data_IF_937031941301
#
_entry.id   IF_937031941301
#
_cell.length_a   1.000
_cell.length_b   1.000
_cell.length_c   1.000
_cell.angle_alpha   90.00
_cell.angle_beta   90.00
_cell.angle_gamma   90.00
#
_symmetry.space_group_name_H-M   'P 1'
#
loop_
_entity.id
_entity.type
_entity.pdbx_description
1 polymer ?
#
# COMPACT_ATOMS: atom_id res chain seq x y z
N UNK A 1 7.51 -30.75 14.73
CA UNK A 1 7.42 -29.27 14.32
C UNK A 1 8.02 -29.06 12.63
N UNK A 2 9.32 -28.93 12.64
CA UNK A 2 10.29 -28.70 11.91
C UNK A 2 9.87 -29.40 10.20
N UNK A 3 8.90 -30.73 9.87
CA UNK A 3 8.66 -31.40 8.78
C UNK A 3 7.29 -30.20 8.48
N UNK A 4 6.25 -29.88 9.67
CA UNK A 4 4.96 -29.15 9.37
C UNK A 4 5.88 -27.37 8.47
N UNK A 5 6.60 -26.68 9.47
CA UNK A 5 6.93 -25.68 9.13
C UNK A 5 8.02 -25.53 7.85
N UNK A 6 8.39 -26.85 7.29
CA UNK A 6 8.42 -26.71 6.02
C UNK A 6 7.54 -26.87 4.87
N UNK A 7 6.73 -27.95 5.56
CA UNK A 7 5.59 -27.69 4.61
C UNK A 7 4.48 -26.46 4.58
N UNK A 8 4.56 -25.98 5.20
CA UNK A 8 3.83 -24.67 5.21
C UNK A 8 3.98 -23.77 4.16
N UNK A 9 5.50 -23.56 4.38
CA UNK A 9 5.88 -22.94 3.51
C UNK A 9 6.38 -23.04 1.90
N UNK A 10 6.80 -24.17 1.74
CA UNK A 10 5.91 -25.01 0.43
C UNK A 10 4.93 -24.96 -0.15
N UNK A 11 4.06 -25.24 0.81
CA UNK A 11 2.27 -24.68 0.18
C UNK A 11 2.61 -23.54 -0.07
N UNK A 12 2.63 -22.31 0.61
CA UNK A 12 2.62 -21.28 -0.21
C UNK A 12 3.54 -20.73 -1.30
N UNK A 13 4.49 -21.20 -1.42
CA UNK A 13 5.65 -21.36 -2.47
C UNK A 13 5.20 -21.70 -4.02
N UNK A 14 4.30 -23.28 -3.57
CA UNK A 14 3.69 -24.18 -4.82
C UNK A 14 2.82 -23.16 -5.71
N UNK A 15 1.80 -22.45 -4.31
CA UNK A 15 0.62 -21.75 -4.51
C UNK A 15 0.89 -19.93 -5.76
N UNK A 16 2.25 -19.76 -5.28
CA UNK A 16 2.50 -18.90 -6.15
C UNK A 16 3.60 -17.42 -5.26
N UNK A 17 3.53 -17.86 -4.42
CA UNK A 17 4.20 -16.89 -3.39
C UNK A 17 5.66 -17.03 -3.78
N UNK A 18 6.53 -15.76 -4.05
CA UNK A 18 8.17 -16.10 -3.96
C UNK A 18 8.35 -15.81 -2.73
N UNK A 19 8.37 -15.32 -1.61
CA UNK A 19 9.15 -15.48 -0.27
C UNK A 19 8.22 -16.00 0.72
N UNK A 20 8.73 -16.61 1.50
CA UNK A 20 7.40 -17.35 3.37
C UNK A 20 8.82 -17.21 4.34
N UNK A 21 7.63 -17.25 5.41
CA UNK A 21 8.63 -17.41 6.37
C UNK A 21 7.70 -17.27 7.48
N UNK A 22 7.72 -17.85 8.40
CA UNK A 22 7.60 -18.16 9.85
C UNK A 22 8.06 -17.09 11.25
N UNK A 23 6.93 -16.68 11.96
CA UNK A 23 7.17 -16.06 13.00
C UNK A 23 6.67 -16.54 14.32
N UNK A 24 6.95 -16.69 15.72
CA UNK A 24 6.31 -17.00 16.36
C UNK A 24 6.01 -15.54 17.73
N UNK A 25 5.52 -15.78 18.68
CA UNK A 25 4.36 -15.21 19.58
C UNK A 25 5.99 -14.21 19.61
N UNK A 26 6.92 -15.42 20.43
CA UNK A 26 8.50 -14.59 20.90
C UNK A 26 9.31 -13.46 20.03
N UNK A 27 9.20 -14.02 19.23
CA UNK A 27 9.66 -13.08 18.02
C UNK A 27 8.84 -11.91 17.27
N UNK A 28 7.55 -11.74 17.69
CA UNK A 28 6.92 -10.56 17.54
C UNK A 28 6.91 -10.08 19.21
N UNK A 29 7.12 -10.26 20.12
CA UNK A 29 6.92 -9.58 21.49
C UNK A 29 7.51 -8.09 21.27
N UNK A 30 6.86 -7.22 22.23
CA UNK A 30 7.32 -5.83 22.69
C UNK A 30 6.57 -4.89 21.07
N UNK A 31 6.05 -5.58 19.89
CA UNK A 31 6.03 -4.92 18.67
C UNK A 31 4.15 -4.09 18.97
N UNK A 32 3.66 -3.21 17.89
CA UNK A 32 2.96 -2.43 18.18
C UNK A 32 1.45 -3.53 17.91
N UNK A 33 0.24 -3.08 18.41
CA UNK A 33 -0.95 -3.87 18.32
C UNK A 33 -1.46 -4.78 17.09
N UNK A 34 -1.20 -4.60 16.02
CA UNK A 34 -1.14 -5.16 15.20
C UNK A 34 -0.54 -5.97 14.32
N UNK A 35 0.67 -6.91 15.76
CA UNK A 35 1.49 -7.81 16.06
C UNK A 35 0.70 -8.75 16.48
N UNK A 36 -0.60 -8.40 17.59
CA UNK A 36 -0.65 -9.44 18.42
C UNK A 36 -1.51 -10.45 17.27
N UNK A 37 -0.86 -11.84 17.42
CA UNK A 37 -2.01 -12.35 16.75
C UNK A 37 -2.88 -13.32 17.44
N UNK A 38 -3.09 -12.40 18.70
CA UNK A 38 -4.59 -13.57 19.38
C UNK A 38 -5.84 -12.48 19.04
N UNK A 39 -5.38 -11.33 18.68
CA UNK A 39 -6.71 -10.60 18.04
C UNK A 39 -7.50 -11.24 16.89
N UNK A 40 -6.93 -12.30 15.97
CA UNK A 40 -7.56 -12.70 15.43
C UNK A 40 -7.95 -14.35 14.96
N UNK A 41 -6.52 -15.12 16.52
CA UNK A 41 -6.83 -16.04 17.10
C UNK A 41 -6.64 -16.18 17.78
N UNK A 42 -7.00 -16.42 19.08
CA UNK A 42 -6.72 -16.21 20.68
C UNK A 42 -5.31 -17.35 20.89
N UNK A 43 -5.60 -18.38 20.56
CA UNK A 43 -4.57 -19.44 20.55
C UNK A 43 -3.18 -19.36 19.77
N UNK A 44 -3.42 -18.46 19.27
CA UNK A 44 -2.39 -18.70 18.08
C UNK A 44 -0.83 -18.24 18.54
N UNK A 45 0.30 -19.21 18.24
CA UNK A 45 1.20 -19.48 18.57
C UNK A 45 2.07 -19.02 17.84
N UNK A 46 1.77 -18.94 16.22
CA UNK A 46 3.08 -18.67 15.36
C UNK A 46 1.99 -18.43 13.82
N UNK A 47 3.13 -17.48 13.05
CA UNK A 47 2.07 -17.32 11.80
C UNK A 47 3.07 -17.61 10.56
N UNK A 48 2.45 -17.98 9.35
CA UNK A 48 3.13 -17.96 8.16
C UNK A 48 2.79 -16.83 7.60
N UNK A 49 3.57 -15.96 7.00
CA UNK A 49 3.76 -14.79 6.26
C UNK A 49 4.68 -14.78 5.28
N UNK A 50 4.26 -14.57 3.77
CA UNK A 50 4.28 -14.37 2.13
C UNK A 50 4.14 -13.76 1.54
N UNK A 51 4.88 -13.52 0.12
CA UNK A 51 4.88 -12.22 -0.43
C UNK A 51 4.65 -13.35 -1.51
N UNK A 52 3.75 -12.41 -2.59
CA UNK A 52 3.19 -12.65 -4.63
C UNK A 52 3.54 -11.76 -4.81
N UNK A 53 4.62 -11.93 -5.50
CA UNK A 53 4.57 -10.74 -6.88
C UNK A 53 3.52 -10.48 -7.76
N UNK A 54 3.63 -8.85 -7.92
CA UNK A 54 3.00 -8.43 -8.90
C UNK A 54 3.69 -8.43 -10.01
N UNK A 55 2.54 -8.81 -11.41
CA UNK A 55 3.35 -8.60 -12.56
C UNK A 55 4.11 -7.33 -12.84
N UNK A 56 5.13 -7.63 -13.08
CA UNK A 56 5.62 -6.47 -13.39
C UNK A 56 5.67 -5.40 -14.62
N UNK A 57 4.75 -6.10 -15.35
CA UNK A 57 4.90 -5.85 -17.29
C UNK A 57 4.11 -4.64 -17.37
N UNK A 58 2.59 -4.47 -16.53
CA UNK A 58 2.10 -2.71 -16.32
C UNK A 58 2.93 -1.68 -15.66
N UNK A 59 4.09 -2.10 -15.07
CA UNK A 59 4.86 -0.66 -14.02
C UNK A 59 5.04 0.64 -15.03
N UNK A 60 5.95 0.03 -16.10
CA UNK A 60 6.48 1.00 -17.22
C UNK A 60 5.41 1.81 -17.51
N UNK A 61 4.51 1.25 -18.10
CA UNK A 61 2.83 2.21 -18.89
C UNK A 61 2.39 2.85 -18.22
N UNK A 62 2.13 1.98 -16.85
CA UNK A 62 1.83 2.88 -15.53
C UNK A 62 2.14 4.51 -15.21
N UNK A 63 3.53 4.43 -15.06
CA UNK A 63 4.42 5.50 -14.75
C UNK A 63 4.44 6.45 -15.33
N UNK A 64 4.04 6.29 -17.40
CA UNK A 64 4.30 6.82 -17.85
C UNK A 64 3.09 7.09 -18.07
N UNK A 65 2.24 7.18 -17.74
CA UNK A 65 0.61 7.53 -17.74
C UNK A 65 0.03 6.74 -19.07
N UNK A 66 0.73 5.73 -19.48
CA UNK A 66 -0.20 5.05 -20.77
C UNK A 66 -1.09 3.87 -20.19
N UNK A 67 -1.34 4.08 -19.62
CA UNK A 67 -2.16 2.37 -19.13
C UNK A 67 -1.97 2.37 -17.21
N UNK A 68 -3.53 2.41 -16.73
CA UNK A 68 -3.74 2.79 -15.75
C UNK A 68 -4.43 1.09 -15.58
N UNK A 69 -5.05 0.47 -16.31
CA UNK A 69 -5.95 -0.17 -16.02
C UNK A 69 -5.66 -1.62 -15.57
N UNK A 70 -4.46 -1.99 -16.52
CA UNK A 70 -3.70 -3.12 -16.59
C UNK A 70 -2.49 -3.17 -14.96
N UNK A 71 -1.98 -1.78 -14.71
CA UNK A 71 -1.60 -1.93 -13.09
C UNK A 71 -2.97 -2.41 -12.30
N UNK A 72 -3.67 -1.99 -12.32
CA UNK A 72 -4.91 -1.95 -11.56
C UNK A 72 -5.49 -3.62 -11.42
N UNK A 73 -5.46 -4.23 -13.05
CA UNK A 73 -5.92 -5.73 -12.69
C UNK A 73 -4.55 -6.18 -12.43
N UNK A 74 -3.24 -6.04 -12.28
CA UNK A 74 -2.33 -7.02 -11.51
C UNK A 74 -2.52 -7.06 -10.03
N UNK A 75 -2.90 -5.44 -9.75
CA UNK A 75 -2.41 -5.21 -8.56
C UNK A 75 -3.42 -6.22 -7.59
N UNK A 76 -5.05 -6.00 -8.54
CA UNK A 76 -6.39 -6.88 -7.52
C UNK A 76 -5.99 -8.59 -8.15
N UNK A 77 -5.43 -8.96 -8.72
CA UNK A 77 -4.87 -10.23 -9.00
C UNK A 77 -3.76 -10.67 -8.04
N UNK A 78 -3.02 -10.13 -7.92
CA UNK A 78 -1.57 -10.09 -6.82
C UNK A 78 -2.74 -10.62 -5.37
N UNK A 79 -3.50 -9.88 -5.31
CA UNK A 79 -4.38 -9.54 -3.90
C UNK A 79 -5.05 -10.79 -3.40
N UNK A 80 -6.06 -10.82 -4.76
CA UNK A 80 -6.68 -11.98 -4.33
C UNK A 80 -6.04 -13.81 -4.24
N UNK A 81 -5.57 -13.50 -5.28
CA UNK A 81 -3.48 -14.64 -4.81
C UNK A 81 -3.76 -15.05 -3.48
N UNK A 82 -2.73 -14.13 -3.01
CA UNK A 82 -2.28 -13.62 -2.01
C UNK A 82 -3.21 -13.76 -0.46
N UNK A 83 -4.88 -13.40 -0.68
CA UNK A 83 -5.29 -13.78 -0.02
C UNK A 83 -6.10 -14.94 -0.08
N UNK A 84 -6.07 -15.86 -1.01
CA UNK A 84 -6.39 -17.00 -1.64
C UNK A 84 -5.76 -18.16 -0.69
N UNK A 85 -4.38 -18.26 -1.14
CA UNK A 85 -3.20 -18.81 -0.61
C UNK A 85 -3.52 -18.76 0.82
N UNK A 86 -3.45 -17.77 1.60
CA UNK A 86 -3.65 -17.99 2.76
C UNK A 86 -5.19 -18.68 3.49
N UNK A 87 -6.31 -18.27 3.03
CA UNK A 87 -7.21 -19.47 2.81
C UNK A 87 -7.18 -20.70 3.02
N UNK A 88 -6.36 -21.07 1.77
CA UNK A 88 -5.96 -22.60 1.42
C UNK A 88 -4.96 -23.08 2.47
N UNK A 89 -4.08 -22.56 2.79
CA UNK A 89 -3.58 -22.66 3.86
C UNK A 89 -4.13 -22.69 5.10
N UNK A 90 -4.66 -21.95 5.86
CA UNK A 90 -5.81 -21.77 6.82
C UNK A 90 -6.21 -22.68 6.87
N UNK A 91 -7.03 -23.37 5.70
CA UNK A 91 -7.99 -24.51 5.56
C UNK A 91 -7.34 -25.85 6.06
N UNK A 92 -6.10 -26.04 5.30
CA UNK A 92 -5.04 -27.09 5.21
C UNK A 92 -4.41 -27.24 6.42
N UNK A 93 -4.44 -26.32 7.35
CA UNK A 93 -3.79 -26.14 8.84
C UNK A 93 -5.14 -27.18 9.98
N UNK A 94 -6.20 -26.38 9.38
CA UNK A 94 -7.45 -26.66 10.88
C UNK A 94 -7.81 -28.41 10.32
N UNK A 95 -7.67 -28.57 8.87
CA UNK A 95 -7.66 -30.25 8.71
C UNK A 95 -6.35 -31.25 9.37
N UNK A 96 -5.52 -30.41 9.66
CA UNK A 96 -4.56 -31.36 10.38
C UNK A 96 -4.46 -31.16 12.00
N UNK A 97 -5.39 -30.67 12.06
CA UNK A 97 -5.92 -30.27 13.99
C UNK A 97 -5.48 -29.05 14.46
N UNK A 98 -5.38 -28.20 13.45
CA UNK A 98 -4.61 -27.15 14.05
C UNK A 98 -5.22 -25.81 13.56
N UNK A 99 -6.00 -25.34 14.67
CA UNK A 99 -7.30 -24.11 14.28
C UNK A 99 -6.17 -23.00 13.95
N UNK A 100 -6.60 -22.09 12.90
CA UNK A 100 -5.96 -21.64 11.72
C UNK A 100 -7.08 -20.39 11.33
N UNK A 101 -6.50 -19.08 11.47
CA UNK A 101 -7.76 -17.75 10.31
C UNK A 101 -6.69 -17.17 9.46
N UNK A 102 -7.25 -17.69 8.26
CA UNK A 102 -6.10 -16.39 6.85
C UNK A 102 -6.81 -15.10 7.68
N UNK A 103 -5.64 -14.68 7.52
CA UNK A 103 -5.46 -12.92 7.48
C UNK A 103 -5.69 -12.12 5.73
N UNK A 104 -6.13 -11.86 5.72
CA UNK A 104 -6.74 -11.28 4.15
C UNK A 104 -5.44 -9.96 3.80
N UNK A 105 -4.75 -10.00 2.16
CA UNK A 105 -3.93 -9.07 2.21
C UNK A 105 -4.14 -7.24 2.64
N UNK A 106 -5.43 -7.07 2.63
CA UNK A 106 -5.80 -5.83 3.20
C UNK A 106 -7.36 -6.09 3.35
N UNK A 107 -8.23 -4.69 3.68
CA UNK A 107 -9.21 -4.16 3.46
C UNK A 107 -10.15 -4.96 5.07
N UNK A 108 -9.12 -5.72 5.75
CA UNK A 108 -9.32 -5.38 7.33
C UNK A 108 -8.90 -4.82 8.55
N UNK A 109 -9.47 -3.97 8.78
CA UNK A 109 -9.05 -3.01 10.16
C UNK A 109 -9.93 -3.28 11.06
N UNK A 110 -9.05 -2.95 12.02
CA UNK A 110 -9.67 -2.64 13.70
C UNK A 110 -10.27 -1.41 13.91
N UNK A 111 -11.64 -1.59 14.43
CA UNK A 111 -12.30 -0.20 14.71
C UNK A 111 -11.54 0.64 15.26
N UNK A 112 -12.35 2.03 15.48
CA UNK A 112 -11.29 3.13 15.54
C UNK A 112 -11.50 3.12 17.50
N UNK A 113 -10.44 3.05 18.46
CA UNK A 113 -10.54 3.50 19.94
C UNK A 113 -11.70 4.40 19.97
N UNK A 114 -12.59 4.31 20.62
CA UNK A 114 -13.66 5.23 21.60
C UNK A 114 -13.25 6.26 21.92
N UNK A 115 -13.90 7.62 21.39
CA UNK A 115 -13.32 8.96 22.12
C UNK A 115 -12.21 9.51 20.95
N UNK A 116 -11.78 9.14 19.97
CA UNK A 116 -11.22 9.89 19.20
C UNK A 116 -11.84 10.65 18.47
N UNK A 117 -11.82 11.79 18.34
CA UNK A 117 -11.97 12.86 16.99
C UNK A 117 -11.97 12.68 15.80
N UNK A 118 -13.06 12.28 15.04
CA UNK A 118 -13.14 11.83 13.76
C UNK A 118 -12.95 12.96 12.76
N UNK A 119 -11.63 13.15 11.91
CA UNK A 119 -11.22 14.58 11.55
C UNK A 119 -11.35 14.47 9.99
N UNK A 120 -11.24 12.58 9.69
CA UNK A 120 -11.40 12.50 8.00
C UNK A 120 -11.76 11.00 7.82
N UNK A 121 -11.79 10.32 6.74
CA UNK A 121 -11.87 8.66 6.61
C UNK A 121 -10.98 8.25 7.22
N UNK A 122 -9.92 8.84 6.98
CA UNK A 122 -8.36 8.13 7.87
C UNK A 122 -8.48 7.49 8.86
N UNK A 123 -9.23 8.64 9.84
CA UNK A 123 -9.79 8.34 11.40
C UNK A 123 -11.12 7.53 11.54
N UNK A 124 -11.87 8.03 10.76
CA UNK A 124 -13.27 7.49 10.60
C UNK A 124 -13.02 5.62 10.59
N UNK A 125 -12.30 5.22 9.92
CA UNK A 125 -12.31 3.94 9.07
C UNK A 125 -10.78 3.27 9.86
N UNK A 126 -9.93 3.99 10.83
CA UNK A 126 -8.80 3.25 11.12
C UNK A 126 -8.48 2.35 10.10
N UNK A 127 -6.91 3.06 9.09
CA UNK A 127 -6.28 2.55 8.41
C UNK A 127 -5.36 1.53 9.27
N UNK A 128 -5.61 0.90 10.45
CA UNK A 128 -5.39 0.45 11.35
C UNK A 128 -5.18 -1.16 11.04
N UNK A 129 -4.80 -2.38 10.29
CA UNK A 129 -5.07 -3.82 10.16
C UNK A 129 -5.02 -4.22 11.63
N UNK A 130 -6.23 -5.34 11.17
CA UNK A 130 -5.94 -6.80 12.17
C UNK A 130 -4.70 -7.23 12.23
N UNK A 131 -3.93 -7.28 11.63
CA UNK A 131 -2.45 -7.97 11.33
C UNK A 131 -1.37 -7.14 10.48
N UNK A 132 -0.30 -6.31 10.52
CA UNK A 132 0.14 -5.74 10.14
C UNK A 132 1.33 -6.72 9.45
N UNK A 133 1.41 -7.35 8.27
CA UNK A 133 1.74 -8.05 7.71
C UNK A 133 3.25 -8.10 7.24
N UNK A 134 3.55 -6.30 7.14
CA UNK A 134 5.07 -6.18 6.86
C UNK A 134 5.84 -6.34 8.06
N UNK A 135 5.26 -6.13 8.94
CA UNK A 135 6.27 -6.63 10.44
C UNK A 135 6.79 -7.95 10.64
N UNK A 136 5.55 -9.00 10.22
CA UNK A 136 5.73 -10.23 10.33
C UNK A 136 7.07 -10.87 9.24
N UNK A 137 6.84 -10.29 7.99
CA UNK A 137 7.84 -10.50 7.09
C UNK A 137 9.04 -9.85 7.13
N UNK A 138 9.27 -8.97 7.99
CA UNK A 138 10.87 -8.67 8.56
C UNK A 138 11.05 -9.09 9.39
N UNK A 139 10.42 -9.70 10.46
CA UNK A 139 11.02 -10.84 11.68
C UNK A 139 10.94 -12.31 10.76
N UNK A 140 10.23 -12.40 10.12
CA UNK A 140 10.72 -14.17 9.35
C UNK A 140 11.71 -14.06 8.26
N UNK A 141 12.24 -13.04 7.80
CA UNK A 141 13.27 -12.93 6.68
C UNK A 141 12.25 -13.17 4.93
N UNK A 142 11.43 -12.71 4.99
CA UNK A 142 10.71 -12.85 3.73
C UNK A 142 11.26 -11.53 3.11
N UNK A 143 11.78 -10.56 3.70
CA UNK A 143 11.73 -9.12 2.77
C UNK A 143 12.66 -8.18 4.29
N UNK A 144 12.73 -6.95 3.87
CA UNK A 144 13.86 -5.89 4.42
C UNK A 144 12.69 -4.85 4.47
N UNK A 145 12.63 -4.31 5.73
CA UNK A 145 11.94 -2.95 5.46
C UNK A 145 12.52 -1.52 5.16
N UNK A 146 12.13 -1.24 3.83
CA UNK A 146 12.55 0.08 3.14
C UNK A 146 12.16 1.43 3.45
N UNK A 147 12.81 2.31 3.29
CA UNK A 147 13.18 3.41 4.00
C UNK A 147 11.30 4.37 3.99
N UNK A 148 10.78 3.85 2.82
CA UNK A 148 9.48 4.07 2.44
C UNK A 148 8.56 3.49 3.55
N UNK A 149 8.73 2.48 4.04
CA UNK A 149 8.23 1.68 5.62
C UNK A 149 7.11 0.36 3.88
N UNK A 150 7.49 0.41 2.70
CA UNK A 150 7.28 -0.64 2.40
C UNK A 150 8.08 -1.90 2.82
N UNK A 151 7.66 -3.02 2.49
CA UNK A 151 8.99 -4.31 2.48
C UNK A 151 9.31 -4.12 0.81
N UNK A 152 10.58 -4.53 1.02
CA UNK A 152 11.33 -4.95 -0.01
C UNK A 152 12.21 -5.88 0.27
N UNK A 153 11.96 -6.76 -1.40
CA UNK A 153 12.37 -8.24 -1.70
C UNK A 153 13.09 -8.27 -2.72
N UNK A 154 14.71 -9.06 -2.50
CA UNK A 154 15.37 -9.53 -3.30
C UNK A 154 14.01 -9.60 -4.96
N UNK A 155 14.44 -9.37 -5.75
CA UNK A 155 14.55 -9.45 -7.38
C UNK A 155 12.75 -8.60 -7.79
N UNK A 156 12.35 -8.21 -6.68
CA UNK A 156 10.59 -7.66 -6.63
C UNK A 156 10.87 -6.31 -6.06
N UNK A 157 11.94 -6.13 -5.94
CA UNK A 157 11.60 -4.43 -4.74
C UNK A 157 10.51 -4.44 -3.55
N UNK A 158 9.62 -3.31 -3.84
CA UNK A 158 8.40 -2.95 -3.21
C UNK A 158 7.32 -3.89 -4.14
N UNK A 159 7.05 -4.27 -5.18
CA UNK A 159 5.74 -4.70 -5.99
C UNK A 159 5.41 -6.08 -5.53
N UNK A 160 5.54 -6.22 -4.63
CA UNK A 160 4.83 -7.13 -3.35
C UNK A 160 3.75 -7.23 -3.14
N UNK A 161 2.56 -8.26 -2.90
CA UNK A 161 1.49 -8.26 -2.17
C UNK A 161 1.70 -9.11 -0.54
N UNK A 162 1.78 -8.63 0.39
CA UNK A 162 1.62 -9.48 1.49
C UNK A 162 0.40 -10.01 1.81
N UNK A 163 0.27 -11.77 2.96
CA UNK A 163 -0.63 -12.01 3.33
C UNK A 163 0.12 -12.87 4.49
N UNK A 164 -1.10 -13.83 5.67
CA UNK A 164 0.05 -14.68 6.05
C UNK A 164 -1.62 -15.02 6.80
N UNK A 165 -1.26 -16.42 7.30
CA UNK A 165 -2.09 -17.42 8.45
C UNK A 165 -1.51 -17.28 9.89
N UNK A 166 -2.24 -16.93 10.51
CA UNK A 166 -1.98 -16.94 12.53
C UNK A 166 -3.13 -18.58 12.48
N UNK A 167 -1.81 -19.05 13.30
CA UNK A 167 -2.06 -20.43 13.54
C UNK A 167 -1.96 -21.15 15.20
N UNK A 168 -2.65 -21.81 15.49
CA UNK A 168 -2.20 -22.67 17.02
C UNK A 168 -0.96 -23.37 17.00
N UNK A 169 -0.61 -23.96 15.84
CA UNK A 169 0.55 -24.80 15.64
C UNK A 169 2.05 -23.83 15.81
N UNK A 170 2.37 -24.89 16.93
CA UNK A 170 3.81 -24.07 17.17
C UNK A 170 5.17 -24.68 16.21
N UNK A 171 4.48 -23.72 15.24
CA UNK A 171 5.80 -23.48 14.12
C UNK A 171 7.53 -23.37 14.14
N UNK A 172 8.08 -23.61 13.72
CA UNK A 172 9.32 -23.21 14.18
C UNK A 172 9.89 -22.10 13.44
N UNK A 173 10.22 -20.59 13.74
CA UNK A 173 10.29 -19.73 13.16
C UNK A 173 11.35 -19.45 12.31
N UNK A 174 11.17 -18.90 11.18
CA UNK A 174 12.48 -18.75 10.15
C UNK A 174 13.07 -16.93 10.42
N UNK A 175 14.66 -17.15 10.55
CA UNK A 175 15.31 -16.23 11.34
C UNK A 175 15.31 -15.34 9.83
N UNK A 176 15.35 -13.94 10.88
CA UNK A 176 15.59 -12.33 9.32
C UNK A 176 16.79 -12.62 8.70
N UNK A 177 16.66 -11.81 7.56
CA UNK A 177 17.27 -11.66 6.47
C UNK A 177 18.48 -10.60 7.07
N UNK A 178 19.57 -11.18 6.78
CA UNK A 178 20.92 -10.39 7.63
C UNK A 178 20.92 -8.77 7.02
N UNK A 179 21.11 -7.92 7.96
CA UNK A 179 20.78 -6.67 8.21
C UNK A 179 21.72 -6.12 6.66
N UNK A 180 22.81 -6.57 6.53
CA UNK A 180 23.89 -6.06 5.57
C UNK A 180 23.45 -6.17 3.99
N UNK A 181 22.45 -7.07 3.98
CA UNK A 181 21.66 -7.78 2.59
C UNK A 181 20.56 -6.35 2.14
N UNK A 182 20.15 -5.70 2.85
CA UNK A 182 19.20 -4.66 3.02
C UNK A 182 19.74 -3.48 2.03
N UNK A 183 19.61 -3.60 0.34
CA UNK A 183 19.75 -2.86 -0.31
C UNK A 183 19.15 -1.63 -0.37
N UNK A 184 18.36 -1.29 0.60
CA UNK A 184 18.08 0.07 0.31
C UNK A 184 19.07 1.20 1.33
N UNK A 185 19.29 1.83 0.34
CA UNK A 185 20.41 3.12 0.49
C UNK A 185 19.96 4.33 1.31
N UNK A 186 18.47 4.51 1.56
CA UNK A 186 17.53 5.50 2.04
C UNK A 186 17.35 6.66 0.81
N UNK A 187 17.75 5.89 -0.98
CA UNK A 187 18.03 7.45 -1.45
C UNK A 187 17.09 8.28 -1.66
N UNK A 188 15.34 8.31 -0.51
CA UNK A 188 14.50 9.11 -1.29
C UNK A 188 13.53 8.82 -2.05
N UNK A 189 13.75 8.36 -3.19
CA UNK A 189 13.22 8.45 -4.44
C UNK A 189 12.05 8.16 -4.19
N UNK A 190 11.37 7.42 -3.04
CA UNK A 190 9.98 6.87 -2.91
C UNK A 190 9.08 7.77 -1.96
N UNK A 191 9.86 8.86 -1.27
CA UNK A 191 9.27 10.10 -0.78
C UNK A 191 9.50 11.31 -1.88
N UNK A 192 10.39 11.47 -2.51
CA UNK A 192 10.38 12.04 -3.85
C UNK A 192 9.15 12.15 -4.74
N UNK A 193 8.69 10.77 -4.68
CA UNK A 193 7.38 10.33 -5.43
C UNK A 193 6.13 10.44 -5.18
N UNK A 194 5.69 10.72 -3.84
CA UNK A 194 4.52 10.99 -3.05
C UNK A 194 4.27 12.33 -3.18
N UNK A 195 2.86 12.39 -3.96
CA UNK A 195 2.42 13.69 -3.90
C UNK A 195 1.71 14.51 -2.84
N UNK A 196 1.74 13.48 -1.64
CA UNK A 196 1.02 14.04 -0.87
C UNK A 196 2.20 14.21 0.93
N UNK A 197 3.53 14.27 -0.15
CA UNK A 197 4.10 14.09 1.71
C UNK A 197 4.09 13.62 2.94
N UNK A 198 2.87 12.46 2.65
CA UNK A 198 2.58 11.30 3.78
C UNK A 198 4.31 10.51 4.82
N UNK A 199 5.22 10.95 3.83
CA UNK A 199 6.38 10.40 4.84
C UNK A 199 7.58 11.29 5.18
N UNK A 200 7.56 10.96 6.40
CA UNK A 200 8.65 12.08 7.11
C UNK A 200 10.34 12.00 6.65
N UNK A 201 10.94 12.84 5.80
CA UNK A 201 12.18 12.47 5.76
C UNK A 201 13.45 12.58 6.53
N UNK A 202 12.82 13.45 7.89
CA UNK A 202 14.12 14.04 8.95
C UNK A 202 13.79 12.73 9.54
N UNK A 203 12.37 12.77 10.04
CA UNK A 203 11.97 11.70 11.31
C UNK A 203 11.69 10.32 10.87
N UNK A 204 12.69 9.13 11.85
CA UNK A 204 11.96 8.20 11.76
C UNK A 204 10.61 7.48 12.59
N UNK A 205 9.58 5.99 12.51
CA UNK A 205 9.03 5.64 13.14
C UNK A 205 10.26 4.01 13.85
N UNK A 206 10.19 3.46 14.54
CA UNK A 206 11.30 3.02 15.42
C UNK A 206 10.15 1.86 16.08
N UNK A 207 10.28 0.41 15.52
CA UNK A 207 9.51 -0.22 16.72
C UNK A 207 10.85 -1.85 16.56
N UNK A 208 10.54 -2.03 17.64
CA UNK A 208 11.61 -3.33 18.55
C UNK A 208 10.15 -4.53 18.73
N UNK A 209 10.49 -5.55 17.86
CA UNK A 209 10.32 -6.79 17.94
C UNK A 209 11.27 -7.75 18.24
N UNK A 210 10.35 -8.66 19.28
CA UNK A 210 11.23 -9.94 19.38
C UNK A 210 12.93 -9.58 19.84
N UNK A 211 13.18 -8.09 20.57
CA UNK A 211 14.72 -7.83 20.57
C UNK A 211 15.00 -7.32 19.13
N UNK A 212 14.36 -7.00 17.86
CA UNK A 212 15.10 -6.37 16.77
C UNK A 212 14.57 -5.13 16.58
N UNK A 213 15.49 -4.10 16.49
CA UNK A 213 15.03 -3.16 15.95
C UNK A 213 14.65 -2.78 14.37
N UNK A 214 13.26 -2.29 14.02
CA UNK A 214 12.76 -1.90 12.57
C UNK A 214 12.41 -0.42 12.89
N UNK A 215 13.13 0.27 12.02
CA UNK A 215 12.90 1.81 11.41
C UNK A 215 12.65 1.99 10.04
N UNK A 216 11.89 2.79 9.84
CA UNK A 216 11.75 3.66 8.51
C UNK A 216 10.89 5.13 8.31
N UNK A 217 10.76 5.68 7.42
CA UNK A 217 10.28 7.33 7.83
C UNK A 217 8.96 7.47 8.28
N UNK A 218 9.33 7.95 9.19
CA UNK A 218 7.68 8.49 9.90
C UNK A 218 6.55 9.08 9.27
N UNK A 219 5.47 8.49 9.79
CA UNK A 219 4.68 8.67 8.76
C UNK A 219 3.50 9.98 9.39
N UNK A 220 3.25 10.88 8.71
CA UNK A 220 2.55 12.11 8.86
C UNK A 220 1.03 11.74 8.86
N UNK A 221 0.13 12.52 8.93
CA UNK A 221 -0.95 11.86 9.10
C UNK A 221 -1.51 10.99 7.73
N UNK A 222 -2.46 9.66 7.94
CA UNK A 222 -2.65 9.00 7.19
C UNK A 222 -3.48 9.46 6.16
N UNK A 223 -4.48 10.49 6.22
CA UNK A 223 -5.64 11.50 5.13
C UNK A 223 -4.72 11.91 3.97
N UNK A 224 -3.37 12.27 4.39
CA UNK A 224 -2.52 12.99 3.46
C UNK A 224 -1.82 11.30 1.94
N UNK A 225 -2.31 10.41 2.44
CA UNK A 225 -2.01 9.26 1.77
C UNK A 225 -3.44 8.81 0.91
N UNK A 226 -4.26 9.28 1.66
CA UNK A 226 -5.90 8.59 0.97
C UNK A 226 -6.45 9.77 0.35
N UNK A 227 -6.24 11.06 0.18
CA UNK A 227 -6.32 11.84 -0.38
C UNK A 227 -5.84 11.96 -2.09
N UNK A 228 -4.87 11.45 -2.15
CA UNK A 228 -3.90 11.05 -3.04
C UNK A 228 -4.17 9.56 -3.90
N UNK A 229 -4.36 8.28 -2.62
CA UNK A 229 -4.62 6.97 -3.35
C UNK A 229 -5.82 6.70 -3.64
N UNK A 230 -6.93 7.34 -3.08
CA UNK A 230 -8.36 7.04 -2.84
C UNK A 230 -8.89 7.95 -4.35
N UNK A 231 -7.64 8.98 -4.68
CA UNK A 231 -7.95 9.53 -6.37
C UNK A 231 -8.78 11.01 -6.24
N UNK A 232 -8.82 11.28 -4.77
CA UNK A 232 -9.79 12.68 -4.83
C UNK A 232 -8.88 13.66 -5.29
N UNK A 233 -7.38 14.09 -5.51
CA UNK A 233 -6.59 14.85 -6.07
C UNK A 233 -5.35 13.60 -6.30
N UNK A 234 -4.71 14.63 -7.26
CA UNK A 234 -3.05 13.87 -7.81
C UNK A 234 -2.06 14.71 -7.86
N UNK A 235 -2.11 16.00 -8.33
CA UNK A 235 -1.25 16.92 -8.70
C UNK A 235 0.25 17.07 -7.82
N UNK A 236 1.35 16.34 -8.45
CA UNK A 236 2.35 16.74 -7.47
C UNK A 236 2.71 18.57 -6.96
N UNK A 237 3.32 18.90 -6.06
CA UNK A 237 3.56 20.36 -5.89
C UNK A 237 4.00 21.29 -6.79
N UNK A 238 5.51 20.30 -7.76
CA UNK A 238 5.95 21.20 -8.84
C UNK A 238 4.77 21.61 -9.80
N UNK A 239 3.98 21.12 -9.90
CA UNK A 239 2.67 21.15 -11.33
C UNK A 239 2.94 20.48 -12.31
N UNK A 240 4.21 19.54 -12.37
CA UNK A 240 4.89 19.15 -13.60
C UNK A 240 4.11 17.81 -14.44
N UNK A 241 4.13 16.85 -13.09
CA UNK A 241 3.37 15.71 -13.27
C UNK A 241 2.10 15.74 -11.95
N UNK A 242 1.48 14.05 -12.18
CA UNK A 242 0.71 13.74 -11.21
C UNK A 242 0.15 12.41 -11.10
N UNK A 243 -0.51 11.89 -10.14
CA UNK A 243 -0.92 10.93 -10.03
C UNK A 243 -2.21 10.79 -10.89
N UNK A 244 -2.77 9.49 -11.36
CA UNK A 244 -3.66 8.96 -12.33
C UNK A 244 -4.72 9.70 -11.94
N UNK A 245 -5.36 10.89 -10.76
CA UNK A 245 -6.15 11.40 -10.51
C UNK A 245 -6.41 12.62 -11.39
N UNK A 246 -7.46 13.21 -11.93
CA UNK A 246 -7.38 14.37 -12.99
C UNK A 246 -7.52 15.96 -11.64
N UNK A 247 -7.74 15.30 -10.10
CA UNK A 247 -7.85 16.65 -9.19
C UNK A 247 -6.47 17.09 -9.02
N UNK A 248 -6.89 18.43 -8.83
CA UNK A 248 -5.57 19.80 -8.35
C UNK A 248 -5.77 20.44 -6.82
N UNK A 249 -6.63 20.02 -6.29
CA UNK A 249 -6.73 20.67 -4.80
C UNK A 249 -5.67 19.88 -3.94
N UNK A 250 -5.03 21.61 -3.48
CA UNK A 250 -3.44 20.80 -3.03
C UNK A 250 -3.82 20.38 -1.87
N UNK A 251 -2.99 19.28 -1.59
CA UNK A 251 -3.05 18.75 0.39
C UNK A 251 -2.12 19.48 0.92
N UNK A 252 -3.23 19.95 2.09
CA UNK A 252 -2.54 21.26 3.01
C UNK A 252 -1.19 20.73 3.78
N UNK A 253 -0.67 22.24 3.73
CA UNK A 253 0.88 21.73 4.63
C UNK A 253 0.88 21.22 5.80
N UNK A 254 -0.35 21.49 6.54
CA UNK A 254 -0.46 20.93 8.50
C UNK A 254 -1.58 20.31 8.48
N UNK A 255 -1.24 19.42 9.53
CA UNK A 255 -2.04 18.07 9.35
C UNK A 255 -3.70 18.29 9.78
N UNK A 256 -3.90 19.51 10.85
CA UNK A 256 -5.17 20.31 10.98
C UNK A 256 -6.09 20.48 10.21
N UNK A 257 -5.35 21.32 8.96
CA UNK A 257 -6.41 21.75 7.86
C UNK A 257 -6.97 20.80 7.04
N UNK A 258 -6.25 18.98 7.74
CA UNK A 258 -6.92 18.20 6.43
C UNK A 258 -8.51 17.97 6.19
N UNK A 259 -9.12 17.82 7.59
CA UNK A 259 -11.02 18.02 7.50
C UNK A 259 -11.52 18.60 6.72
N UNK A 260 -10.84 20.12 7.01
CA UNK A 260 -11.82 21.16 5.72
C UNK A 260 -11.85 20.75 4.23
N UNK A 261 -10.22 20.28 4.31
CA UNK A 261 -9.61 19.72 2.45
C UNK A 261 -10.84 18.59 2.17
N UNK A 262 -10.86 17.69 2.88
CA UNK A 262 -11.63 15.89 2.68
C UNK A 262 -12.92 16.57 2.09
N UNK A 263 -13.68 17.67 2.75
CA UNK A 263 -14.96 17.85 2.51
C UNK A 263 -15.50 18.48 1.10
N UNK A 264 -14.28 19.56 0.65
CA UNK A 264 -14.64 19.86 -0.17
C UNK A 264 -14.18 19.12 -1.30
N UNK A 265 -13.12 18.30 -1.78
CA UNK A 265 -12.45 17.03 -2.60
C UNK A 265 -13.46 15.72 -2.89
N UNK A 266 -14.04 15.59 -1.79
CA UNK A 266 -15.39 14.32 -1.42
C UNK A 266 -16.36 15.05 -2.57
N UNK A 267 -17.19 15.99 -1.96
CA UNK A 267 -18.21 16.70 -3.16
C UNK A 267 -17.85 16.73 -4.48
N UNK A 268 -16.81 17.75 -4.90
CA UNK A 268 -16.14 17.56 -6.36
C UNK A 268 -15.86 15.88 -6.85
N UNK A 269 -15.39 15.48 -6.15
CA UNK A 269 -15.38 13.89 -6.47
C UNK A 269 -16.47 13.11 -7.14
N UNK A 270 -17.26 13.20 -5.82
CA UNK A 270 -18.75 12.42 -6.05
C UNK A 270 -19.42 12.92 -6.84
N UNK A 271 -19.20 14.27 -7.95
CA UNK A 271 -19.91 14.71 -9.01
C UNK A 271 -19.36 14.40 -10.37
N UNK A 272 -17.79 13.75 -10.26
CA UNK A 272 -16.95 13.25 -11.40
C UNK A 272 -17.30 11.96 -12.17
N UNK A 273 -17.41 12.36 -13.75
CA UNK A 273 -18.03 11.22 -14.23
C UNK A 273 -17.08 10.11 -14.01
N UNK A 274 -17.95 8.62 -14.03
CA UNK A 274 -17.49 7.40 -14.04
C UNK A 274 -16.50 7.11 -14.80
N UNK A 275 -14.95 6.51 -14.30
CA UNK A 275 -14.17 6.02 -15.41
C UNK A 275 -14.31 4.69 -14.89
N UNK A 276 -13.62 3.93 -15.99
CA UNK A 276 -13.22 2.59 -16.40
C UNK A 276 -12.85 1.97 -14.64
N UNK A 277 -12.33 0.71 -14.84
CA UNK A 277 -11.87 -0.47 -13.65
C UNK A 277 -12.34 -0.01 -12.29
N UNK A 278 -11.55 -0.35 -11.02
CA UNK A 278 -12.15 0.02 -9.78
C UNK A 278 -12.16 -0.95 -9.17
N UNK A 279 -12.90 -1.36 -8.14
CA UNK A 279 -12.98 -2.21 -7.08
C UNK A 279 -13.77 -1.53 -5.52
N UNK A 280 -14.85 -2.42 -5.18
CA UNK A 280 -15.79 -2.29 -3.86
C UNK A 280 -14.44 -2.58 -2.94
N UNK A 281 -15.01 -0.83 -1.67
CA UNK A 281 -14.08 -1.14 -0.45
C UNK A 281 -15.66 -0.76 0.31
N UNK A 282 -14.93 -1.46 1.39
CA UNK A 282 -16.20 -2.11 2.30
C UNK A 282 -17.13 -0.55 3.17
N UNK A 283 -16.31 0.64 3.06
CA UNK A 283 -17.19 1.45 3.43
C UNK A 283 -17.78 2.75 2.34
N UNK A 284 -17.59 2.02 0.62
CA UNK A 284 -18.70 3.15 -0.08
C UNK A 284 -18.77 1.91 -1.15
N UNK A 285 -20.18 2.14 -1.31
CA UNK A 285 -20.86 1.46 -2.01
C UNK A 285 -20.64 2.43 -3.94
N UNK A 286 -19.61 3.34 -4.28
CA UNK A 286 -18.54 3.41 -5.37
C UNK A 286 -17.33 2.63 -5.61
N UNK A 287 -16.86 2.28 -6.74
CA UNK A 287 -15.83 1.31 -7.46
C UNK A 287 -14.67 2.54 -6.56
N UNK A 288 -13.63 2.19 -5.93
CA UNK A 288 -12.34 2.72 -5.56
C UNK A 288 -11.52 2.20 -6.66
N UNK A 289 -11.17 3.54 -7.74
CA UNK A 289 -9.86 3.39 -8.85
C UNK A 289 -9.01 3.49 -8.35
N UNK A 290 -7.95 2.95 -9.05
CA UNK A 290 -6.24 2.40 -8.29
C UNK A 290 -5.63 4.35 -9.21
N UNK A 291 -5.25 4.47 -8.18
CA UNK A 291 -4.75 6.21 -8.60
C UNK A 291 -3.29 6.56 -8.49
N UNK A 292 -2.76 5.95 -7.20
CA UNK A 292 -1.69 6.08 -6.57
C UNK A 292 -1.29 4.71 -6.66
N UNK A 293 0.33 4.77 -6.63
CA UNK A 293 1.10 4.26 -6.02
C UNK A 293 3.04 4.27 -6.26
N UNK A 294 3.02 5.32 -6.42
CA UNK A 294 4.38 5.69 -6.90
C UNK A 294 5.27 4.68 -5.88
N UNK A 295 5.25 5.15 -4.24
CA UNK A 295 6.74 4.79 -3.39
C UNK A 295 6.59 3.26 -3.71
N UNK A 296 5.64 2.39 -4.20
CA UNK A 296 6.01 0.81 -3.99
C UNK A 296 6.82 0.69 -5.46
N UNK A 297 5.72 1.60 -7.04
CA UNK A 297 6.01 0.95 -7.91
C UNK A 297 7.72 1.87 -8.29
N UNK A 298 8.30 3.15 -7.49
CA UNK A 298 9.86 3.16 -7.69
C UNK A 298 10.68 2.55 -7.15
N UNK A 299 10.24 2.00 -5.94
CA UNK A 299 11.14 1.32 -5.10
C UNK A 299 11.38 -0.24 -5.70
N UNK A 300 13.00 -0.43 -6.85
CA UNK A 300 12.83 -1.61 -7.26
C UNK A 300 14.80 -2.12 -6.94
N UNK A 301 14.98 -3.39 -7.17
CA UNK A 301 16.44 -3.49 -6.47
C UNK A 301 17.45 -2.92 -6.59
N UNK A 302 17.33 -2.76 -7.96
CA UNK A 302 18.77 -1.35 -8.41
C UNK A 302 18.46 -0.67 -7.98
N UNK A 303 19.32 0.34 -7.83
CA UNK A 303 19.49 2.16 -7.50
C UNK A 303 19.11 3.21 -9.03
N UNK A 304 19.95 1.85 -9.84
CA UNK A 304 19.48 2.38 -11.39
C UNK A 304 18.07 2.12 -11.86
N UNK A 305 17.11 0.98 -11.83
CA UNK A 305 16.12 0.81 -11.94
C UNK A 305 15.15 1.90 -10.98
N UNK A 306 15.77 2.55 -9.69
CA UNK A 306 14.48 2.79 -9.13
C UNK A 306 14.67 4.58 -9.58
N UNK A 307 16.06 4.93 -9.85
CA UNK A 307 16.59 6.51 -10.49
C UNK A 307 15.36 6.31 -12.19
N UNK A 308 15.51 5.92 -12.85
CA UNK A 308 15.13 5.43 -14.10
C UNK A 308 13.16 5.22 -13.76
N UNK A 309 12.71 4.80 -13.08
CA UNK A 309 11.39 4.52 -13.03
C UNK A 309 11.08 6.05 -12.24
N UNK A 310 11.84 6.50 -11.32
CA UNK A 310 11.69 7.90 -11.15
C UNK A 310 11.66 9.19 -12.31
N UNK A 311 12.50 8.73 -12.85
CA UNK A 311 12.39 9.36 -14.02
C UNK A 311 11.18 9.44 -14.88
N UNK A 312 11.08 8.21 -15.05
CA UNK A 312 9.76 8.28 -16.00
C UNK A 312 8.27 8.62 -15.38
N UNK A 313 8.22 8.49 -14.12
CA UNK A 313 6.93 9.22 -13.65
C UNK A 313 7.05 10.95 -14.41
N UNK A 314 8.65 11.32 -13.50
CA UNK A 314 8.74 13.00 -13.92
C UNK A 314 8.44 13.06 -15.37
N UNK A 315 8.64 12.89 -16.22
CA UNK A 315 8.52 13.30 -17.82
C UNK A 315 6.96 12.46 -18.52
N UNK A 316 6.12 12.05 -17.23
CA UNK A 316 4.68 11.65 -17.46
C UNK A 316 3.70 12.31 -17.69
N UNK A 317 4.16 14.02 -17.48
CA UNK A 317 2.78 14.70 -17.52
C UNK A 317 1.90 14.49 -16.21
N UNK A 318 0.82 15.30 -16.73
CA UNK A 318 -0.54 15.12 -15.61
C UNK A 318 -1.55 15.14 -16.46
N UNK A 319 -2.79 14.24 -15.70
CA UNK A 319 -3.92 13.69 -15.52
C UNK A 319 -4.84 14.72 -16.11
N UNK A 320 -5.67 14.93 -16.89
CA UNK A 320 -6.90 15.54 -17.20
C UNK A 320 -8.01 14.25 -17.55
N UNK A 321 -9.01 14.48 -17.09
CA UNK A 321 -10.38 14.05 -17.19
C UNK A 321 -11.15 14.81 -18.55
N UNK A 322 -11.82 14.01 -19.01
CA UNK A 322 -12.74 14.26 -20.16
C UNK A 322 -13.71 13.98 -20.17
N UNK A 323 -15.64 14.23 -21.26
CA UNK A 323 -16.87 14.58 -20.29
C UNK A 323 -17.24 13.31 -20.30
N UNK A 324 -16.43 12.11 -20.94
CA UNK A 324 -16.94 10.60 -21.00
C UNK A 324 -16.56 10.41 -19.66
N UNK A 325 -16.06 10.78 -18.91
CA UNK A 325 -15.16 10.12 -17.56
C UNK A 325 -13.52 9.26 -18.49
N UNK A 326 -13.59 8.93 -19.56
CA UNK A 326 -11.73 8.51 -19.57
C UNK A 326 -10.98 9.74 -19.32
N UNK A 327 -9.39 9.00 -19.17
CA UNK A 327 -8.41 10.23 -18.12
C UNK A 327 -7.29 9.76 -19.63
N UNK A 328 -6.50 10.94 -19.50
CA UNK A 328 -4.86 10.78 -20.59
C UNK A 328 -4.35 11.62 -19.65
N UNK A 329 -3.35 11.42 -20.23
CA UNK A 329 -2.08 12.25 -19.79
C UNK A 329 -1.74 13.17 -20.54
N UNK A 330 -1.57 14.19 -20.51
CA UNK A 330 -0.98 15.92 -21.26
C UNK A 330 -0.03 16.54 -20.69
N UNK A 331 0.77 17.63 -21.28
CA UNK A 331 1.52 18.58 -20.42
C UNK A 331 0.71 19.12 -20.15
N UNK A 332 1.88 19.98 -19.08
CA UNK A 332 0.95 20.91 -17.83
C UNK A 332 0.85 21.66 -18.81
N UNK A 333 0.77 22.54 -19.72
CA UNK A 333 0.60 23.80 -20.56
C UNK A 333 -0.99 23.42 -21.30
N UNK A 334 -1.03 22.26 -21.55
CA UNK A 334 -2.13 22.23 -22.03
C UNK A 334 -3.43 21.25 -21.57
N UNK A 335 -3.14 21.19 -20.20
CA UNK A 335 -3.97 20.69 -19.37
C UNK A 335 -4.76 22.35 -18.67
N UNK A 336 -4.09 22.92 -18.69
CA UNK A 336 -4.05 24.21 -18.50
C UNK A 336 -5.29 24.84 -19.41
N UNK A 337 -5.16 24.66 -20.94
CA UNK A 337 -5.85 25.12 -21.61
C UNK A 337 -7.16 24.13 -21.81
N UNK A 338 -6.84 23.17 -21.29
CA UNK A 338 -8.15 22.39 -21.01
C UNK A 338 -9.00 22.81 -20.46
N UNK A 339 -8.37 23.14 -18.74
CA UNK A 339 -9.14 23.58 -17.37
C UNK A 339 -9.44 24.62 -17.82
N UNK A 340 -8.94 25.78 -18.15
CA UNK A 340 -9.54 27.04 -18.39
C UNK A 340 -10.51 27.59 -19.68
N UNK A 341 -10.52 26.27 -20.45
CA UNK A 341 -11.96 26.32 -21.31
C UNK A 341 -12.94 25.49 -20.86
N UNK A 342 -12.43 24.84 -19.76
CA UNK A 342 -14.10 24.71 -19.15
C UNK A 342 -15.12 25.02 -18.65
N UNK A 343 -16.39 24.73 -18.21
CA UNK A 343 -17.55 25.97 -17.71
C UNK A 343 -17.12 25.83 -16.18
N UNK A 344 -16.85 27.48 -15.57
CA UNK A 344 -16.77 27.46 -14.15
C UNK A 344 -17.28 26.17 -12.89
N UNK A 345 -18.21 25.82 -13.34
CA UNK A 345 -18.73 24.80 -12.37
C UNK A 345 -18.43 23.31 -12.66
N UNK A 346 -17.92 23.13 -13.80
CA UNK A 346 -17.00 21.87 -14.74
C UNK A 346 -15.80 22.49 -13.26
N UNK A 347 -14.89 23.04 -13.69
CA UNK A 347 -13.40 23.73 -13.51
C UNK A 347 -13.57 23.45 -11.87
N UNK A 348 -14.95 23.97 -10.84
CA UNK A 348 -14.75 23.88 -9.46
C UNK A 348 -14.42 21.99 -9.38
N UNK A 349 -14.73 21.21 -10.15
CA UNK A 349 -14.58 20.04 -9.72
C UNK A 349 -13.77 19.58 -9.68
N UNK A 350 -12.57 19.98 -10.38
CA UNK A 350 -11.00 19.55 -10.58
C UNK A 350 -9.61 20.18 -9.60
N UNK A 351 -10.41 21.67 -9.31
CA UNK A 351 -9.26 22.93 -8.34
C UNK A 351 -10.14 23.48 -8.09
N UNK A 352 -9.56 24.41 -6.92
CA UNK A 352 -10.06 25.83 -6.68
C UNK A 352 -10.17 26.61 -7.89
N UNK A 353 -11.87 27.15 -8.13
CA UNK A 353 -11.62 28.26 -8.42
C UNK A 353 -12.34 29.23 -7.78
#
# INVERSE_FOLDING_TARGET
MTKLSRIVREFAEIEGACATGIVSTETLAGGPPSTDLSYVLPGARSAVVFAVPMDPAPIEPYLKKQDRLSLERAYVRANTLASGIALHLANYLTQKGYPSVPVAANNVFRPVPSGKEETCLADTYSYYPDIAHRYLAVRSGVGHMGFSGNLIIPDHGATVILASVATAADLVPTPPLPPEENYCDRCGLCLAACASGFMDFKRNTTVVLGGVEISYSKRRHYGRCDLVCSGYTGLHPSGRWSTWSPGRFPVPDRDEDLPAAYDRVQEAHGKWPASEGGRYFFFMDEKLRFSCAHCMLVCAPTKEERKRRYQLLRDSGVVVQTADGSRKAVSPEEARTILDAMPPERRALYEPV
#
